data_IF_064461214583
#
_entry.id   IF_064461214583
#
_cell.length_a   1.000
_cell.length_b   1.000
_cell.length_c   1.000
_cell.angle_alpha   90.00
_cell.angle_beta   90.00
_cell.angle_gamma   90.00
#
_symmetry.space_group_name_H-M   'P 1'
#
loop_
_entity.id
_entity.type
_entity.pdbx_description
1 polymer ?
#
# COMPACT_ATOMS: atom_id res chain seq x y z
N UNK A 1 -20.85 34.65 27.74
CA UNK A 1 -19.49 34.77 27.68
C UNK A 1 -18.98 35.77 26.47
N UNK A 2 -17.98 37.15 26.57
CA UNK A 2 -18.17 38.23 25.51
C UNK A 2 -17.58 37.36 24.54
N UNK A 3 -17.34 37.83 23.28
CA UNK A 3 -16.71 37.87 22.26
C UNK A 3 -14.89 37.17 22.27
N UNK A 4 -14.33 38.61 22.84
CA UNK A 4 -13.41 38.93 23.72
C UNK A 4 -12.33 37.72 24.42
N UNK A 5 -13.71 37.43 25.18
CA UNK A 5 -13.00 35.92 26.00
C UNK A 5 -12.85 34.96 25.35
N UNK A 6 -13.37 34.60 23.89
CA UNK A 6 -13.73 33.89 23.06
C UNK A 6 -12.68 33.59 22.06
N UNK A 7 -12.45 34.20 21.84
CA UNK A 7 -10.91 34.98 21.01
C UNK A 7 -9.86 34.83 22.05
N UNK A 8 -9.64 35.05 23.26
CA UNK A 8 -8.53 34.55 24.22
C UNK A 8 -8.47 33.39 24.44
N UNK A 9 -9.63 32.48 24.18
CA UNK A 9 -9.65 31.08 25.07
C UNK A 9 -9.19 30.16 23.81
N UNK A 10 -9.95 30.66 22.53
CA UNK A 10 -9.06 29.92 21.32
C UNK A 10 -7.16 30.07 20.87
N UNK A 11 -7.72 31.26 21.07
CA UNK A 11 -5.98 31.75 20.97
C UNK A 11 -4.69 30.57 21.98
N UNK A 12 -5.65 30.63 23.20
CA UNK A 12 -4.77 30.05 23.85
C UNK A 12 -5.08 28.12 23.57
N UNK A 13 -6.13 27.88 23.06
CA UNK A 13 -6.32 27.02 22.85
C UNK A 13 -4.99 26.16 21.33
N UNK A 14 -5.17 27.34 20.64
CA UNK A 14 -4.16 27.03 19.51
C UNK A 14 -2.55 27.24 19.70
N UNK A 15 -2.25 27.68 21.01
CA UNK A 15 -0.75 27.65 21.22
C UNK A 15 -0.80 26.22 22.14
N UNK A 16 -2.02 26.24 22.78
CA UNK A 16 -1.53 24.73 23.74
C UNK A 16 -1.42 23.06 22.37
N UNK A 17 -2.10 23.84 21.70
CA UNK A 17 -2.13 22.39 20.60
C UNK A 17 -0.70 22.47 19.53
N UNK A 18 -0.21 23.73 19.14
CA UNK A 18 1.35 23.76 19.07
C UNK A 18 2.35 23.62 20.04
N UNK A 19 2.20 23.61 21.31
CA UNK A 19 3.06 23.40 21.64
C UNK A 19 3.46 21.62 22.08
N UNK A 20 1.72 20.95 22.25
CA UNK A 20 1.69 19.65 22.29
C UNK A 20 2.33 19.02 21.58
N UNK A 21 1.79 19.28 19.80
CA UNK A 21 2.64 18.73 18.92
C UNK A 21 3.85 18.86 18.66
N UNK A 22 4.09 20.41 18.73
CA UNK A 22 5.45 20.91 18.15
C UNK A 22 5.60 20.97 16.86
N UNK A 23 4.16 21.77 16.57
CA UNK A 23 3.61 22.85 15.10
C UNK A 23 3.45 24.31 15.54
N UNK A 24 3.38 24.80 14.38
CA UNK A 24 2.99 26.08 14.35
C UNK A 24 1.05 25.80 14.52
N UNK A 25 0.87 26.41 14.89
CA UNK A 25 -0.85 26.80 14.87
C UNK A 25 -1.42 28.08 14.75
N UNK A 26 -2.49 28.30 14.08
CA UNK A 26 -2.92 29.60 14.00
C UNK A 26 -4.56 29.32 14.47
N UNK A 27 -5.22 30.82 14.97
CA UNK A 27 -6.33 30.85 14.84
C UNK A 27 -6.83 31.87 14.29
N UNK A 28 -7.98 31.88 13.54
CA UNK A 28 -8.39 32.51 12.60
C UNK A 28 -10.23 32.47 13.05
N UNK A 29 -10.67 33.62 12.66
CA UNK A 29 -11.54 33.89 12.62
C UNK A 29 -12.26 34.54 11.16
N UNK A 30 -13.28 32.91 10.86
CA UNK A 30 -13.96 32.83 9.52
C UNK A 30 -15.48 33.21 9.75
N UNK A 31 -16.18 33.12 8.43
CA UNK A 31 -17.71 33.84 8.64
C UNK A 31 -18.49 32.81 9.46
N UNK A 32 -17.91 31.51 9.42
CA UNK A 32 -18.84 30.33 10.20
C UNK A 32 -18.28 30.23 11.44
N UNK A 33 -17.57 31.02 12.25
CA UNK A 33 -16.83 31.02 13.20
C UNK A 33 -15.37 30.74 13.44
N UNK A 34 -14.98 30.31 14.76
CA UNK A 34 -13.18 30.63 14.99
C UNK A 34 -12.63 28.96 14.19
N UNK A 35 -11.78 29.08 13.40
CA UNK A 35 -10.57 27.93 12.90
C UNK A 35 -9.19 28.17 13.47
N UNK A 36 -9.23 26.71 14.21
CA UNK A 36 -8.12 26.45 14.29
C UNK A 36 -7.15 25.55 13.15
N UNK A 37 -6.02 26.04 12.37
CA UNK A 37 -5.29 25.69 11.21
C UNK A 37 -3.94 25.53 11.80
N UNK A 38 -3.40 24.18 10.97
CA UNK A 38 -2.07 24.05 11.24
C UNK A 38 -1.80 23.38 9.98
N UNK A 39 -0.30 23.18 9.89
CA UNK A 39 0.10 22.89 8.57
C UNK A 39 1.01 21.61 8.81
N UNK A 40 1.15 19.92 8.42
CA UNK A 40 1.22 19.08 8.50
C UNK A 40 1.03 18.59 10.29
N UNK A 41 1.36 17.63 10.78
CA UNK A 41 1.63 17.43 12.32
C UNK A 41 0.54 16.13 12.35
N UNK A 42 -0.27 16.57 13.28
CA UNK A 42 -0.97 16.00 13.79
C UNK A 42 -2.46 15.62 12.80
N UNK A 43 -3.15 14.57 12.89
CA UNK A 43 -4.39 14.44 12.25
C UNK A 43 -5.62 15.25 12.78
N UNK A 44 -6.50 15.77 12.04
CA UNK A 44 -7.38 16.18 12.96
C UNK A 44 -8.46 15.70 13.69
N UNK A 45 -7.93 13.96 13.85
CA UNK A 45 -9.32 13.32 14.39
C UNK A 45 -7.75 13.26 15.73
N UNK A 46 -6.59 13.44 16.26
CA UNK A 46 -6.07 13.22 17.27
C UNK A 46 -6.11 14.70 17.57
N UNK A 47 -6.07 16.03 16.90
CA UNK A 47 -5.89 16.77 17.54
C UNK A 47 -7.66 17.31 18.57
N UNK A 48 -8.63 16.53 17.49
CA UNK A 48 -10.14 16.64 18.43
C UNK A 48 -9.71 16.38 19.48
N UNK A 49 -9.54 14.45 19.62
CA UNK A 49 -9.28 13.84 20.73
C UNK A 49 -8.91 14.73 21.71
N UNK A 50 -7.48 15.35 21.51
CA UNK A 50 -7.14 16.06 22.15
C UNK A 50 -7.62 17.54 22.95
N UNK A 51 -8.57 18.01 22.01
CA UNK A 51 -9.23 19.61 22.35
C UNK A 51 -10.72 18.89 23.28
N UNK A 52 -11.36 18.21 23.00
CA UNK A 52 -12.58 17.65 23.37
C UNK A 52 -11.70 17.11 25.15
N UNK A 53 -10.79 16.46 25.57
CA UNK A 53 -10.55 16.11 26.70
C UNK A 53 -10.35 17.30 27.39
N UNK A 54 -9.69 18.47 27.05
CA UNK A 54 -9.72 19.98 28.01
C UNK A 54 -11.23 20.44 27.84
N UNK A 55 -12.35 20.16 27.42
CA UNK A 55 -13.61 20.40 27.35
C UNK A 55 -13.86 21.94 26.99
N UNK A 56 -12.45 22.61 26.41
CA UNK A 56 -12.81 23.80 25.42
C UNK A 56 -13.37 23.73 24.35
N UNK A 57 -14.05 23.09 24.31
CA UNK A 57 -14.70 23.11 22.81
C UNK A 57 -16.28 22.32 23.52
N UNK A 58 -17.22 22.93 24.18
CA UNK A 58 -18.40 22.15 24.95
C UNK A 58 -19.58 22.48 23.01
N UNK A 59 -19.26 22.82 22.22
CA UNK A 59 -20.65 23.22 20.84
C UNK A 59 -19.53 22.51 19.29
N UNK A 60 -18.35 22.30 19.48
CA UNK A 60 -17.98 22.16 18.09
C UNK A 60 -17.90 23.50 17.26
N UNK A 61 -17.38 24.61 18.05
CA UNK A 61 -17.70 26.29 17.40
C UNK A 61 -16.43 26.81 17.25
N UNK A 62 -15.43 25.51 17.46
CA UNK A 62 -14.32 25.64 17.00
C UNK A 62 -13.77 24.88 15.51
N UNK A 63 -14.26 25.16 14.29
CA UNK A 63 -13.61 24.22 13.06
C UNK A 63 -12.19 23.97 13.20
N UNK A 64 -11.86 23.12 13.14
CA UNK A 64 -10.03 22.30 13.11
C UNK A 64 -9.86 22.10 12.01
N UNK A 65 -9.00 22.25 10.97
CA UNK A 65 -8.35 22.56 9.34
C UNK A 65 -6.79 22.09 9.74
N UNK A 66 -5.93 20.93 8.91
CA UNK A 66 -4.84 20.66 8.30
C UNK A 66 -5.00 21.02 7.48
N UNK A 67 -3.55 21.74 6.89
CA UNK A 67 -3.39 22.21 5.96
C UNK A 67 -1.84 21.15 5.34
N UNK A 68 -1.85 20.87 4.28
CA UNK A 68 -0.87 19.68 4.17
C UNK A 68 -0.07 20.37 2.86
N UNK A 69 1.67 20.21 3.51
CA UNK A 69 2.49 20.75 3.09
C UNK A 69 2.71 19.98 1.67
N UNK A 70 3.66 20.81 0.73
CA UNK A 70 4.10 19.83 -0.68
C UNK A 70 5.09 19.27 -0.26
N UNK A 71 5.34 19.14 0.29
CA UNK A 71 6.56 17.68 0.67
C UNK A 71 5.61 16.46 1.48
N UNK A 72 4.65 16.84 1.86
CA UNK A 72 3.76 15.77 2.53
C UNK A 72 3.40 15.09 1.45
N UNK A 73 2.84 15.87 0.30
CA UNK A 73 1.85 15.17 -0.92
C UNK A 73 2.98 14.46 -1.57
N UNK A 74 4.51 14.93 -1.83
CA UNK A 74 5.72 13.91 -1.92
C UNK A 74 5.60 12.87 -1.41
N UNK A 75 5.97 13.33 -0.20
CA UNK A 75 6.30 11.76 0.79
C UNK A 75 4.98 10.63 0.80
N UNK A 76 3.77 11.21 0.56
CA UNK A 76 2.69 10.21 0.34
C UNK A 76 2.63 9.53 -0.64
N UNK A 77 3.27 10.05 -2.11
CA UNK A 77 3.39 9.51 -3.37
C UNK A 77 4.32 8.70 -3.40
N UNK A 78 5.67 9.24 -3.26
CA UNK A 78 6.47 8.11 -2.76
C UNK A 78 6.42 6.58 -2.23
N UNK A 79 5.97 6.96 -1.37
CA UNK A 79 5.06 5.75 -0.05
C UNK A 79 4.53 4.95 -1.23
N UNK A 80 3.38 5.75 -1.54
CA UNK A 80 2.20 5.35 -1.98
C UNK A 80 2.89 4.21 -3.83
N UNK A 81 3.58 5.01 -4.10
CA UNK A 81 4.62 4.33 -5.33
C UNK A 81 4.97 2.98 -5.10
N UNK A 82 5.52 2.88 -3.88
CA UNK A 82 6.28 2.03 -3.46
C UNK A 82 5.84 0.82 -3.04
N UNK A 83 4.52 1.10 -2.23
CA UNK A 83 3.53 -0.08 -1.88
C UNK A 83 3.04 -0.21 -3.10
N UNK A 84 2.99 0.30 -4.13
CA UNK A 84 2.52 -0.70 -5.23
C UNK A 84 0.87 0.41 -5.69
N UNK A 85 0.56 0.75 -4.44
CA UNK A 85 -1.28 1.14 -4.61
C UNK A 85 -1.19 2.20 -5.79
N UNK A 86 -0.52 3.10 -5.78
CA UNK A 86 -0.80 4.51 -6.93
C UNK A 86 -1.32 3.87 -8.84
N UNK A 87 -0.91 2.26 -8.80
CA UNK A 87 -1.07 0.99 -9.92
C UNK A 87 -1.94 0.72 -9.84
N UNK A 88 -2.52 -0.26 -8.87
CA UNK A 88 -4.05 -0.76 -8.63
C UNK A 88 -4.72 -0.34 -9.15
N UNK A 89 -5.15 0.37 -10.50
CA UNK A 89 -6.33 0.88 -10.82
C UNK A 89 -6.90 2.21 -11.27
N UNK A 90 -5.63 2.88 -10.22
CA UNK A 90 -5.65 4.56 -10.46
C UNK A 90 -4.70 5.42 -11.10
N UNK A 91 -3.51 4.46 -11.88
CA UNK A 91 -3.53 4.78 -13.32
C UNK A 91 -3.91 5.14 -14.15
N UNK A 92 -5.14 4.02 -14.41
CA UNK A 92 -6.15 4.69 -15.59
C UNK A 92 -7.34 5.25 -15.45
N UNK A 93 -7.92 6.26 -13.97
CA UNK A 93 -8.70 6.80 -13.56
C UNK A 93 -8.29 7.86 -13.72
N UNK A 94 -6.35 8.80 -13.94
CA UNK A 94 -6.33 10.13 -13.87
C UNK A 94 -5.89 10.62 -12.45
N UNK A 95 -5.37 12.39 -12.82
CA UNK A 95 -4.59 12.97 -11.80
C UNK A 95 -5.78 13.28 -10.72
N UNK A 96 -7.08 13.34 -10.75
CA UNK A 96 -8.58 13.00 -9.83
C UNK A 96 -8.19 11.90 -9.17
N UNK A 97 -7.83 10.71 -9.20
CA UNK A 97 -8.07 9.18 -8.49
C UNK A 97 -6.94 9.33 -8.14
N UNK A 98 -5.69 10.08 -8.52
CA UNK A 98 -4.12 9.98 -7.45
C UNK A 98 -4.41 11.39 -6.49
N UNK A 99 -4.85 12.05 -6.44
CA UNK A 99 -5.10 12.76 -5.74
C UNK A 99 -5.95 12.29 -4.76
N UNK A 100 -7.14 12.19 -5.08
CA UNK A 100 -7.88 11.45 -3.79
C UNK A 100 -7.27 10.21 -3.56
N UNK A 101 -6.51 9.35 -3.41
CA UNK A 101 -5.51 8.18 -3.02
C UNK A 101 -5.06 8.86 -1.95
N UNK A 102 -4.02 10.03 -2.50
CA UNK A 102 -3.17 10.52 -1.57
C UNK A 102 -3.49 11.24 -0.24
N UNK A 103 -4.86 11.90 -0.90
CA UNK A 103 -6.10 12.80 0.35
C UNK A 103 -6.31 12.13 1.44
N UNK A 104 -6.63 10.64 1.01
CA UNK A 104 -6.44 9.41 2.09
C UNK A 104 -5.41 9.07 2.73
N UNK A 105 -4.40 8.88 1.89
CA UNK A 105 -3.19 8.62 2.90
C UNK A 105 -2.35 9.69 3.70
N UNK A 106 -2.39 11.11 3.26
CA UNK A 106 -2.04 12.07 4.17
C UNK A 106 -2.97 12.36 5.27
N UNK A 107 -4.32 12.11 4.58
CA UNK A 107 -5.44 12.60 5.96
C UNK A 107 -5.08 11.15 7.52
N UNK A 108 -4.62 10.02 7.28
CA UNK A 108 -4.16 8.85 7.92
C UNK A 108 -3.50 9.10 8.74
N UNK A 109 -2.43 10.24 8.12
CA UNK A 109 -0.91 9.76 8.86
C UNK A 109 -0.48 11.13 9.87
N UNK A 110 -0.24 10.88 10.23
CA UNK A 110 0.56 11.88 11.68
C UNK A 110 1.80 12.32 11.20
N UNK A 111 2.19 14.05 11.14
CA UNK A 111 3.59 14.33 10.76
C UNK A 111 3.48 13.33 8.86
N UNK A 112 3.01 14.02 8.37
CA UNK A 112 2.56 13.22 7.04
C UNK A 112 4.05 13.76 6.35
N UNK A 113 5.09 14.85 6.04
CA UNK A 113 5.47 15.53 6.00
C UNK A 113 6.96 14.46 5.98
N UNK A 114 6.72 13.72 7.42
CA UNK A 114 8.24 13.13 7.77
C UNK A 114 8.38 11.88 6.77
N UNK A 115 9.89 11.72 6.64
CA UNK A 115 10.22 10.38 5.92
C UNK A 115 10.50 9.25 6.86
N UNK A 116 10.32 8.19 6.52
CA UNK A 116 11.38 7.43 7.73
C UNK A 116 12.44 6.38 6.60
N UNK A 117 13.90 6.84 7.28
CA UNK A 117 14.64 6.10 6.73
C UNK A 117 15.60 6.94 5.09
N UNK A 118 16.12 5.71 4.28
CA UNK A 118 16.99 5.88 3.17
C UNK A 118 16.18 6.79 1.87
N UNK A 119 14.74 6.69 2.12
CA UNK A 119 13.84 7.23 1.10
C UNK A 119 13.97 8.94 0.99
N UNK A 120 14.20 9.30 1.95
CA UNK A 120 14.60 11.06 2.20
C UNK A 120 15.07 11.27 0.32
N UNK A 121 15.89 10.69 -0.17
CA UNK A 121 16.59 11.24 -1.41
C UNK A 121 15.43 11.23 -2.67
N UNK A 122 14.73 10.51 -2.92
CA UNK A 122 13.97 10.47 -3.52
C UNK A 122 12.67 11.36 -3.64
N UNK A 123 12.70 11.66 -2.52
CA UNK A 123 11.32 12.91 -1.65
C UNK A 123 12.23 13.97 -1.99
N UNK A 124 13.34 14.75 -2.16
CA UNK A 124 13.71 15.57 -2.30
C UNK A 124 13.93 15.59 -3.79
N UNK A 125 14.38 14.67 -4.79
CA UNK A 125 14.56 14.87 -6.10
C UNK A 125 13.26 15.14 -6.47
N UNK A 126 12.29 14.16 -6.11
CA UNK A 126 10.87 14.64 -7.00
C UNK A 126 10.17 15.95 -6.43
N UNK A 127 10.63 16.66 -5.17
CA UNK A 127 10.61 18.04 -4.68
C UNK A 127 11.26 18.89 -5.72
N UNK A 128 12.52 18.51 -5.99
CA UNK A 128 13.34 19.21 -6.93
C UNK A 128 12.85 19.65 -8.34
N UNK A 129 12.11 18.18 -8.52
CA UNK A 129 11.19 18.14 -10.15
C UNK A 129 9.69 18.96 -10.39
N UNK A 130 9.35 19.08 -9.06
CA UNK A 130 8.05 19.78 -9.11
C UNK A 130 8.32 21.48 -9.80
N UNK A 131 7.43 21.70 -10.64
CA UNK A 131 7.58 23.28 -10.83
C UNK A 131 7.55 24.40 -9.85
N UNK A 132 8.17 25.41 -9.93
CA UNK A 132 8.50 26.27 -8.97
C UNK A 132 7.18 27.19 -9.36
N UNK A 133 6.51 27.51 -10.06
CA UNK A 133 5.54 28.49 -9.90
C UNK A 133 4.28 28.00 -10.11
N UNK A 134 4.16 26.69 -9.72
CA UNK A 134 3.15 26.02 -9.65
C UNK A 134 1.78 26.50 -8.61
N UNK A 135 0.46 26.35 -8.52
CA UNK A 135 -0.57 26.20 -7.63
C UNK A 135 -0.67 25.18 -6.55
N UNK A 136 -0.03 25.44 -5.36
CA UNK A 136 -0.10 24.75 -4.52
C UNK A 136 -1.23 23.66 -3.99
N UNK A 137 -2.42 24.33 -4.20
CA UNK A 137 -4.10 24.11 -3.87
C UNK A 137 -3.93 22.36 -4.73
N UNK A 138 -3.00 22.61 -5.56
CA UNK A 138 -3.18 21.31 -6.67
C UNK A 138 -2.25 20.12 -6.53
N UNK A 139 -1.13 20.23 -5.67
CA UNK A 139 -0.11 19.71 -5.10
C UNK A 139 -0.01 18.30 -5.32
N UNK A 140 -1.10 17.88 -4.84
CA UNK A 140 -1.43 16.07 -4.94
C UNK A 140 -1.89 16.08 -5.90
N UNK A 141 -2.69 16.17 -7.19
CA UNK A 141 -3.24 16.07 -8.63
C UNK A 141 -2.21 15.85 -9.31
N UNK A 142 -1.13 17.08 -9.19
CA UNK A 142 0.40 17.01 -10.09
C UNK A 142 1.50 16.28 -9.61
N UNK A 143 2.31 15.92 -7.60
CA UNK A 143 2.82 14.81 -7.66
C UNK A 143 2.24 13.48 -7.84
N UNK A 144 0.83 13.27 -7.61
CA UNK A 144 -0.03 12.02 -7.93
C UNK A 144 0.20 11.59 -9.12
N UNK A 145 0.14 12.52 -10.33
CA UNK A 145 0.14 12.43 -12.04
C UNK A 145 1.19 12.27 -12.06
N UNK A 146 2.45 12.85 -12.24
CA UNK A 146 3.72 12.84 -12.30
C UNK A 146 4.31 11.12 -11.97
N UNK A 147 3.94 10.81 -10.99
CA UNK A 147 4.43 9.61 -10.18
C UNK A 147 3.84 8.63 -10.81
N UNK A 148 2.51 8.61 -10.83
CA UNK A 148 1.66 7.61 -11.69
C UNK A 148 1.73 7.55 -13.53
N UNK A 149 2.43 8.47 -14.04
CA UNK A 149 3.01 8.65 -15.50
C UNK A 149 4.27 8.04 -15.67
N UNK A 150 4.95 8.65 -14.56
CA UNK A 150 6.59 8.17 -15.01
C UNK A 150 6.73 6.82 -14.36
N UNK A 151 6.23 7.16 -13.18
CA UNK A 151 6.95 5.65 -11.95
C UNK A 151 7.76 6.45 -11.13
N UNK A 152 8.88 5.76 -10.42
CA UNK A 152 9.95 6.70 -9.12
C UNK A 152 11.14 6.01 -9.59
N UNK A 153 11.45 5.35 -10.47
CA UNK A 153 12.63 4.80 -10.97
C UNK A 153 13.55 5.77 -11.37
N UNK A 154 13.36 6.55 -12.35
CA UNK A 154 14.18 8.24 -13.34
C UNK A 154 13.90 8.62 -12.39
N UNK A 155 13.80 8.72 -10.75
CA UNK A 155 14.47 10.08 -9.36
C UNK A 155 15.93 8.86 -9.17
N UNK A 156 16.28 7.22 -9.42
CA UNK A 156 17.40 7.03 -8.94
C UNK A 156 18.15 6.56 -10.46
N UNK A 157 18.01 6.77 -11.26
CA UNK A 157 18.38 6.86 -12.83
C UNK A 157 20.08 7.32 -12.65
N UNK A 158 21.09 6.45 -12.41
CA UNK A 158 22.77 6.32 -12.94
C UNK A 158 23.16 6.55 -11.67
N UNK A 159 21.96 6.50 -10.30
CA UNK A 159 22.56 5.86 -8.80
C UNK A 159 23.68 4.86 -7.85
N UNK A 160 24.48 4.97 -7.62
CA UNK A 160 25.06 3.89 -7.24
C UNK A 160 24.56 3.42 -5.77
N UNK A 161 25.90 2.41 -5.08
CA UNK A 161 25.50 1.85 -3.73
C UNK A 161 25.45 3.02 -2.53
N UNK A 162 25.38 4.00 -2.96
CA UNK A 162 25.89 5.21 -1.98
C UNK A 162 24.36 5.85 -2.13
N UNK A 163 23.13 5.77 -2.59
CA UNK A 163 21.72 5.51 -2.47
C UNK A 163 20.92 4.83 -2.70
N UNK A 164 21.30 3.55 -3.49
CA UNK A 164 20.49 2.37 -3.76
C UNK A 164 21.20 1.21 -3.00
N UNK A 165 20.31 0.45 -2.22
CA UNK A 165 20.16 -0.60 -2.03
C UNK A 165 21.27 -1.81 -2.65
N UNK A 166 21.45 -2.80 -2.46
CA UNK A 166 22.44 -3.86 -3.23
C UNK A 166 21.66 -4.75 -4.55
N UNK A 167 20.17 -4.74 -3.74
CA UNK A 167 19.39 -5.45 -4.65
C UNK A 167 18.67 -4.77 -5.52
N UNK A 168 18.60 -2.98 -5.53
CA UNK A 168 18.46 -2.11 -6.18
C UNK A 168 18.90 -1.72 -7.39
N UNK A 169 20.09 -1.72 -6.78
CA UNK A 169 21.53 -1.79 -8.08
C UNK A 169 21.70 -2.87 -9.06
N UNK A 170 21.29 -4.00 -8.43
CA UNK A 170 21.08 -5.26 -9.48
C UNK A 170 19.96 -5.73 -10.07
N UNK A 171 18.73 -5.17 -9.43
CA UNK A 171 17.27 -4.93 -9.98
C UNK A 171 17.54 -4.01 -11.27
N UNK A 172 17.96 -2.75 -11.20
CA UNK A 172 18.49 -1.68 -12.40
C UNK A 172 18.71 -2.21 -13.51
N UNK A 173 20.01 -3.00 -13.33
CA UNK A 173 20.50 -3.59 -14.60
C UNK A 173 20.04 -4.55 -14.67
N UNK A 174 19.35 -5.80 -14.24
CA UNK A 174 19.30 -6.96 -14.81
C UNK A 174 17.70 -7.64 -14.67
N UNK A 175 16.58 -6.39 -14.56
CA UNK A 175 15.37 -6.99 -15.17
C UNK A 175 15.61 -6.93 -17.02
N UNK A 176 14.48 -8.47 -17.01
CA UNK A 176 14.54 -8.48 -18.62
C UNK A 176 13.53 -8.92 -19.18
N UNK A 177 12.35 -9.04 -17.92
CA UNK A 177 11.15 -9.30 -18.72
C UNK A 177 9.89 -8.32 -18.47
N UNK A 178 9.01 -7.49 -19.75
CA UNK A 178 8.27 -6.54 -19.17
C UNK A 178 7.51 -6.39 -18.00
N UNK A 179 7.14 -7.06 -17.35
CA UNK A 179 6.78 -6.97 -15.78
C UNK A 179 7.75 -6.49 -14.98
N UNK A 180 8.28 -7.17 -15.04
CA UNK A 180 9.83 -7.10 -14.25
C UNK A 180 10.51 -5.45 -14.38
N UNK A 181 10.70 -5.09 -15.80
CA UNK A 181 10.74 -3.57 -15.90
C UNK A 181 9.95 -2.65 -15.50
N UNK A 182 8.36 -3.02 -15.20
CA UNK A 182 6.86 -2.23 -15.10
C UNK A 182 7.36 -2.17 -13.79
N UNK A 183 7.52 -3.43 -13.02
CA UNK A 183 7.85 -3.06 -11.50
C UNK A 183 8.88 -2.38 -10.57
N UNK A 184 10.09 -2.24 -11.48
CA UNK A 184 10.90 -1.57 -11.16
C UNK A 184 10.65 -0.07 -11.40
N UNK A 185 10.04 -0.28 -12.71
CA UNK A 185 9.72 1.67 -13.17
C UNK A 185 9.29 2.55 -12.28
N UNK A 186 7.64 1.31 -11.96
CA UNK A 186 6.98 2.46 -10.70
C UNK A 186 7.09 2.40 -9.45
N UNK A 187 7.60 1.33 -8.91
CA UNK A 187 7.64 1.29 -7.63
C UNK A 187 9.31 1.18 -7.47
N UNK A 188 10.48 0.45 -7.72
CA UNK A 188 11.58 -0.10 -7.25
C UNK A 188 11.45 -1.31 -6.64
N UNK A 189 10.25 -2.09 -7.38
CA UNK A 189 10.22 -3.54 -6.70
C UNK A 189 11.37 -4.45 -7.15
N UNK A 190 12.39 -4.72 -6.16
CA UNK A 190 13.35 -5.33 -6.51
C UNK A 190 13.00 -7.20 -7.02
N UNK A 191 14.30 -7.60 -7.34
CA UNK A 191 14.05 -9.10 -8.20
C UNK A 191 14.60 -10.08 -6.62
N UNK A 192 14.01 -11.27 -6.43
CA UNK A 192 14.95 -12.01 -5.48
C UNK A 192 16.06 -12.05 -5.93
N UNK A 193 16.72 -12.09 -4.43
CA UNK A 193 17.70 -12.05 -4.79
C UNK A 193 18.56 -13.13 -5.16
N UNK A 194 17.99 -14.59 -5.13
CA UNK A 194 18.85 -15.78 -6.32
C UNK A 194 18.24 -15.71 -7.39
N UNK A 195 17.55 -14.70 -8.10
CA UNK A 195 17.47 -14.33 -9.40
C UNK A 195 18.37 -13.33 -9.71
N UNK A 196 18.82 -12.23 -8.71
CA UNK A 196 19.79 -11.31 -9.50
C UNK A 196 21.05 -12.02 -9.07
N UNK A 197 21.40 -13.45 -8.39
CA UNK A 197 22.49 -13.71 -8.09
C UNK A 197 23.07 -14.16 -9.26
N UNK A 198 22.23 -15.23 -10.06
CA UNK A 198 21.79 -16.26 -11.17
C UNK A 198 22.38 -14.76 -12.05
N UNK A 199 21.41 -14.12 -12.56
CA UNK A 199 21.39 -13.19 -13.47
C UNK A 199 22.77 -12.37 -13.31
N UNK A 200 23.63 -12.04 -12.56
CA UNK A 200 24.91 -11.69 -11.98
C UNK A 200 25.76 -12.55 -12.67
N UNK A 201 25.94 -13.97 -12.12
CA UNK A 201 26.81 -14.70 -12.91
C UNK A 201 27.22 -14.90 -14.03
N UNK A 202 25.66 -15.10 -14.37
CA UNK A 202 25.77 -15.34 -16.03
C UNK A 202 26.08 -14.14 -17.08
N UNK A 203 26.31 -12.53 -16.46
CA UNK A 203 26.96 -11.48 -17.12
C UNK A 203 28.27 -11.89 -17.29
N UNK A 204 28.93 -11.64 -18.46
CA UNK A 204 30.17 -11.32 -18.93
C UNK A 204 30.91 -10.20 -18.72
N UNK A 205 30.31 -9.37 -18.78
CA UNK A 205 30.20 -7.90 -18.86
C UNK A 205 30.21 -7.20 -17.40
N UNK A 206 30.42 -8.28 -16.51
CA UNK A 206 30.03 -7.35 -14.64
C UNK A 206 30.98 -6.23 -14.13
N UNK A 207 30.49 -5.49 -13.75
CA UNK A 207 31.54 -3.91 -13.85
C UNK A 207 31.71 -3.94 -12.01
N UNK A 208 32.52 -3.36 -11.80
CA UNK A 208 33.11 -3.62 -10.47
C UNK A 208 31.68 -3.01 -9.28
N UNK A 209 30.60 -2.00 -9.85
CA UNK A 209 29.28 -1.39 -8.92
C UNK A 209 28.52 -2.98 -8.79
N UNK A 210 28.16 -3.51 -9.51
CA UNK A 210 27.56 -4.45 -9.95
C UNK A 210 28.39 -6.09 -9.01
N UNK A 211 29.71 -6.00 -9.03
CA UNK A 211 30.45 -6.90 -8.43
C UNK A 211 30.35 -6.63 -6.65
N UNK A 212 30.58 -5.42 -6.26
CA UNK A 212 30.58 -5.53 -5.17
C UNK A 212 28.96 -4.99 -4.11
N UNK A 213 27.92 -4.99 -5.39
CA UNK A 213 26.29 -5.12 -4.87
C UNK A 213 26.55 -6.27 -4.81
N UNK A 214 26.48 -7.32 -5.57
CA UNK A 214 26.58 -8.94 -5.20
C UNK A 214 26.92 -9.07 -3.86
N UNK A 215 28.30 -9.15 -3.84
CA UNK A 215 29.14 -9.48 -2.61
C UNK A 215 28.64 -8.23 -1.26
N UNK A 216 27.93 -7.77 -1.36
CA UNK A 216 26.84 -7.11 -0.16
C UNK A 216 25.35 -7.67 -0.32
N UNK A 217 24.98 -8.40 -1.19
CA UNK A 217 23.79 -9.06 -1.25
C UNK A 217 24.02 -10.36 -0.14
N UNK A 218 25.26 -10.93 0.41
CA UNK A 218 25.60 -12.23 0.38
C UNK A 218 25.19 -12.80 2.02
N UNK A 219 25.02 -11.51 3.00
CA UNK A 219 23.90 -11.82 4.41
C UNK A 219 22.65 -11.79 4.24
N UNK A 220 22.36 -11.29 3.13
CA UNK A 220 20.63 -11.50 2.50
C UNK A 220 20.21 -13.05 2.28
N UNK A 221 20.93 -13.40 1.49
CA UNK A 221 21.23 -14.71 0.77
C UNK A 221 20.88 -15.67 1.88
N UNK A 222 21.96 -15.14 3.12
CA UNK A 222 21.87 -15.86 4.01
C UNK A 222 21.00 -16.42 4.71
N UNK A 223 20.52 -15.19 5.00
CA UNK A 223 18.77 -15.06 6.25
C UNK A 223 18.00 -16.09 5.07
N UNK A 224 17.90 -15.66 3.94
CA UNK A 224 16.50 -16.26 3.18
C UNK A 224 16.77 -17.61 3.11
N UNK A 225 18.55 -18.60 2.92
CA UNK A 225 18.47 -19.53 3.17
C UNK A 225 18.41 -20.34 4.27
N UNK A 226 18.78 -19.97 5.47
CA UNK A 226 18.45 -20.02 6.66
C UNK A 226 17.00 -20.03 7.26
N UNK A 227 16.05 -19.31 6.76
CA UNK A 227 14.75 -18.99 6.79
C UNK A 227 13.70 -20.05 5.77
N UNK A 228 14.48 -20.36 5.01
CA UNK A 228 13.59 -21.60 4.25
C UNK A 228 14.18 -23.10 4.76
N UNK A 229 15.41 -23.30 5.18
CA UNK A 229 15.45 -24.35 5.72
C UNK A 229 14.97 -24.50 6.66
N UNK A 230 14.72 -23.11 7.89
CA UNK A 230 13.61 -23.66 8.84
C UNK A 230 12.40 -23.85 8.62
N UNK A 231 11.77 -23.46 7.34
CA UNK A 231 10.26 -23.70 6.75
C UNK A 231 10.24 -25.38 6.55
N UNK A 232 10.70 -25.72 5.83
CA UNK A 232 11.35 -27.06 5.17
C UNK A 232 11.29 -28.05 6.71
N UNK A 233 12.31 -27.85 7.56
CA UNK A 233 12.40 -28.42 8.91
C UNK A 233 10.70 -28.41 9.16
N UNK A 234 10.56 -27.28 9.87
CA UNK A 234 8.53 -27.24 9.95
C UNK A 234 7.94 -27.93 9.20
N UNK A 235 7.81 -28.39 7.78
CA UNK A 235 7.13 -29.08 6.82
C UNK A 235 7.29 -30.03 7.18
N UNK A 236 8.60 -30.84 7.08
CA UNK A 236 8.91 -32.43 7.46
C UNK A 236 8.02 -32.78 8.78
N UNK A 237 8.46 -32.19 10.07
CA UNK A 237 7.83 -31.83 11.32
C UNK A 237 6.41 -32.04 11.45
N UNK A 238 5.59 -31.41 10.44
CA UNK A 238 3.88 -31.72 10.52
C UNK A 238 3.65 -32.31 9.57
N UNK A 239 4.12 -33.09 8.41
CA UNK A 239 3.96 -34.23 8.05
C UNK A 239 4.40 -35.52 8.84
N UNK A 240 5.93 -35.52 9.21
CA UNK A 240 5.60 -36.92 10.19
C UNK A 240 4.71 -37.05 11.93
N UNK A 241 3.96 -35.56 12.03
CA UNK A 241 3.24 -35.43 13.13
C UNK A 241 2.06 -35.94 13.08
N UNK A 242 1.22 -36.22 11.50
CA UNK A 242 0.20 -36.46 11.14
C UNK A 242 -0.16 -38.16 11.71
N UNK A 243 -1.17 -38.53 12.54
CA UNK A 243 -1.57 -39.75 12.59
C UNK A 243 -1.99 -40.41 11.57
N UNK A 244 -1.27 -41.62 11.69
CA UNK A 244 -1.58 -42.81 10.57
C UNK A 244 -3.46 -43.06 11.02
N UNK A 245 -4.17 -42.08 10.21
CA UNK A 245 -5.84 -42.82 9.91
C UNK A 245 -5.99 -44.07 9.45
N UNK A 246 -5.31 -45.20 10.30
CA UNK A 246 -5.72 -46.34 9.84
C UNK A 246 -4.93 -47.33 10.14
N UNK A 247 -5.90 -48.22 11.06
CA UNK A 247 -4.87 -49.40 11.99
C UNK A 247 -5.72 -50.40 13.16
N UNK A 248 -6.91 -49.78 13.97
CA UNK A 248 -7.29 -50.41 14.20
C UNK A 248 -8.84 -50.71 14.22
N UNK A 249 -9.09 -51.42 13.14
CA UNK A 249 -10.05 -52.26 12.96
C UNK A 249 -10.11 -53.85 14.11
N UNK A 250 -11.28 -53.31 15.47
CA UNK A 250 -11.95 -53.98 15.98
C UNK A 250 -11.74 -53.66 17.33
N UNK A 251 -13.21 -53.23 17.80
CA UNK A 251 -13.73 -54.04 18.72
C UNK A 251 -14.94 -53.22 18.87
N UNK A 252 -15.82 -53.92 18.45
CA UNK A 252 -17.01 -53.95 19.28
C UNK A 252 -17.45 -54.88 20.66
N UNK A 253 -17.22 -53.14 21.84
CA UNK A 253 -18.24 -53.83 23.19
C UNK A 253 -19.53 -52.83 23.08
N UNK A 254 -20.75 -53.33 22.62
CA UNK A 254 -21.89 -52.90 23.29
C UNK A 254 -21.88 -52.25 24.33
N UNK A 255 -22.39 -51.14 25.08
CA UNK A 255 -23.03 -51.35 26.32
C UNK A 255 -23.97 -49.98 25.84
N UNK A 256 -25.06 -50.31 25.95
CA UNK A 256 -25.89 -49.16 26.32
C UNK A 256 -25.91 -48.13 27.38
N UNK A 257 -26.24 -47.30 27.21
CA UNK A 257 -27.12 -46.52 28.44
C UNK A 257 -27.93 -45.29 27.53
N UNK A 258 -29.24 -45.94 27.11
CA UNK A 258 -30.51 -44.95 27.79
C UNK A 258 -30.51 -43.47 27.19
N UNK A 259 -31.50 -43.46 26.41
CA UNK A 259 -32.65 -42.04 25.67
C UNK A 259 -32.98 -41.37 26.97
N UNK A 260 -33.04 -40.04 27.16
CA UNK A 260 -33.80 -39.28 27.68
C UNK A 260 -34.47 -37.96 26.28
N UNK A 261 -35.48 -38.27 26.13
CA UNK A 261 -36.17 -36.66 25.13
C UNK A 261 -36.22 -36.42 25.83
N UNK A 262 -35.97 -35.24 25.18
CA UNK A 262 -37.03 -33.97 25.32
C UNK A 262 -37.02 -33.47 24.11
N UNK A 263 -38.15 -32.75 23.37
CA UNK A 263 -38.87 -32.97 22.45
C UNK A 263 -38.60 -31.21 21.43
N UNK A 264 -38.75 -31.20 20.30
CA UNK A 264 -37.84 -29.36 19.60
C UNK A 264 -38.69 -28.82 20.33
N UNK A 265 -38.38 -27.42 19.99
CA UNK A 265 -38.34 -26.09 19.83
C UNK A 265 -38.17 -25.99 18.40
N UNK A 266 -39.30 -25.51 17.43
CA UNK A 266 -39.28 -24.68 16.39
C UNK A 266 -40.28 -23.41 16.57
N UNK A 267 -40.11 -22.21 16.06
CA UNK A 267 -40.70 -21.09 15.86
C UNK A 267 -39.45 -20.36 15.09
N UNK A 268 -39.63 -19.94 13.86
CA UNK A 268 -40.53 -19.52 12.88
C UNK A 268 -40.35 -18.22 13.21
N UNK A 269 -39.59 -17.09 11.99
CA UNK A 269 -39.84 -15.54 11.96
C UNK A 269 -40.16 -14.28 12.94
N UNK A 270 -39.49 -13.42 12.53
CA UNK A 270 -38.80 -12.63 11.74
C UNK A 270 -38.95 -10.92 12.29
N UNK A 271 -38.61 -9.82 11.69
CA UNK A 271 -37.97 -9.42 10.71
C UNK A 271 -36.92 -8.33 10.75
N UNK A 272 -35.83 -8.10 9.86
CA UNK A 272 -34.89 -6.77 9.34
C UNK A 272 -34.22 -6.02 10.15
N UNK A 273 -32.87 -6.33 9.86
CA UNK A 273 -31.71 -4.90 9.89
C UNK A 273 -30.64 -5.44 9.11
N UNK A 274 -30.00 -4.52 8.38
CA UNK A 274 -29.23 -4.93 7.48
C UNK A 274 -27.95 -4.78 7.95
N UNK A 275 -26.97 -5.47 8.13
CA UNK A 275 -25.24 -4.83 7.58
C UNK A 275 -24.26 -6.22 7.09
N UNK A 276 -24.13 -6.11 6.26
CA UNK A 276 -23.12 -6.95 5.37
C UNK A 276 -22.01 -6.58 5.21
N UNK A 277 -20.91 -7.41 5.29
CA UNK A 277 -20.65 -8.62 4.76
C UNK A 277 -19.53 -7.67 3.78
N UNK A 278 -18.08 -7.78 4.55
CA UNK A 278 -16.75 -7.16 3.80
C UNK A 278 -15.46 -7.78 4.63
N UNK A 279 -15.50 -9.17 4.24
CA UNK A 279 -13.91 -9.53 4.79
C UNK A 279 -13.67 -10.58 3.97
N UNK A 280 -13.68 -11.09 2.89
CA UNK A 280 -13.43 -12.07 2.23
C UNK A 280 -12.98 -11.53 0.57
N UNK A 281 -11.96 -11.00 0.45
CA UNK A 281 -10.76 -10.40 -1.13
C UNK A 281 -9.71 -10.74 -1.13
N UNK A 282 -9.03 -11.15 -0.25
CA UNK A 282 -7.48 -11.44 0.20
C UNK A 282 -7.04 -13.24 -0.14
N UNK A 283 -8.13 -14.03 -1.18
CA UNK A 283 -7.66 -15.86 -0.96
C UNK A 283 -8.01 -16.03 -2.77
N UNK A 284 -8.37 -15.62 -3.25
CA UNK A 284 -8.68 -15.70 -4.64
C UNK A 284 -7.64 -15.47 -5.91
N UNK A 285 -6.90 -15.06 -5.44
CA UNK A 285 -5.42 -14.38 -6.77
C UNK A 285 -4.79 -15.42 -6.68
N UNK A 286 -4.83 -16.92 -6.01
CA UNK A 286 -3.47 -17.83 -5.81
C UNK A 286 -4.30 -19.25 -6.36
N UNK A 287 -5.07 -19.19 -7.07
CA UNK A 287 -5.56 -20.16 -7.70
C UNK A 287 -5.63 -20.46 -9.45
N UNK A 288 -4.43 -19.84 -9.89
CA UNK A 288 -4.51 -19.67 -11.26
C UNK A 288 -3.26 -19.80 -11.82
N UNK A 289 -2.54 -20.84 -10.67
CA UNK A 289 -1.03 -20.59 -11.17
C UNK A 289 -0.73 -21.98 -10.42
N UNK A 290 -0.89 -23.08 -11.07
CA UNK A 290 0.08 -24.47 -11.15
C UNK A 290 -1.22 -25.95 -11.34
N UNK A 291 -1.14 -26.15 -12.87
CA UNK A 291 -0.79 -27.45 -13.43
C UNK A 291 -0.85 -27.53 -14.50
N UNK A 292 0.85 -27.83 -15.34
CA UNK A 292 1.30 -28.09 -16.40
C UNK A 292 2.33 -28.95 -15.74
N UNK A 293 2.08 -30.23 -15.67
CA UNK A 293 3.20 -31.71 -15.77
C UNK A 293 2.48 -32.27 -16.81
N UNK A 294 3.23 -32.57 -18.20
CA UNK A 294 2.79 -33.51 -19.10
C UNK A 294 1.54 -33.11 -19.60
N UNK A 295 1.38 -33.36 -20.86
CA UNK A 295 0.94 -33.88 -22.40
C UNK A 295 0.59 -32.83 -23.18
N UNK A 296 0.78 -33.28 -24.89
CA UNK A 296 1.01 -32.61 -25.90
C UNK A 296 -0.47 -31.76 -26.38
N UNK A 297 0.12 -30.59 -27.07
CA UNK A 297 -0.69 -29.62 -27.55
C UNK A 297 -1.73 -28.36 -27.36
N UNK A 298 -1.27 -27.30 -27.47
CA UNK A 298 -1.99 -25.95 -27.19
C UNK A 298 -3.69 -25.72 -27.74
N UNK A 299 -4.14 -25.52 -26.94
CA UNK A 299 -5.72 -25.10 -27.19
C UNK A 299 -5.77 -24.32 -25.96
N UNK A 300 -5.85 -22.79 -26.77
CA UNK A 300 -6.18 -22.05 -25.36
C UNK A 300 -7.91 -21.85 -25.02
N UNK A 301 -8.41 -22.59 -24.31
CA UNK A 301 -9.77 -22.67 -23.88
C UNK A 301 -9.99 -21.18 -22.80
N UNK A 302 -10.50 -19.70 -23.41
CA UNK A 302 -10.66 -19.03 -22.39
C UNK A 302 -11.81 -18.78 -22.22
N UNK A 303 -11.98 -18.82 -21.17
CA UNK A 303 -13.36 -18.79 -20.04
C UNK A 303 -14.52 -17.86 -20.36
N UNK A 304 -15.81 -18.25 -20.84
CA UNK A 304 -17.16 -17.54 -21.16
C UNK A 304 -17.08 -16.32 -20.04
N UNK A 305 -16.67 -16.35 -19.08
CA UNK A 305 -16.99 -15.45 -18.21
C UNK A 305 -16.41 -13.96 -18.42
N UNK A 306 -14.93 -14.25 -18.94
CA UNK A 306 -14.35 -13.16 -19.49
C UNK A 306 -15.04 -12.09 -20.78
N UNK A 307 -15.98 -12.62 -21.72
CA UNK A 307 -16.15 -12.42 -22.81
C UNK A 307 -17.44 -11.27 -22.70
N UNK A 308 -18.02 -11.71 -21.75
CA UNK A 308 -19.39 -11.10 -21.35
C UNK A 308 -19.27 -9.44 -20.57
N UNK A 309 -18.27 -8.99 -20.70
CA UNK A 309 -18.45 -7.35 -19.86
C UNK A 309 -17.49 -6.72 -20.69
N UNK A 310 -18.11 -6.28 -21.37
CA UNK A 310 -17.84 -4.84 -21.86
C UNK A 310 -16.55 -4.42 -22.34
N UNK A 311 -16.67 -4.54 -23.75
CA UNK A 311 -15.78 -4.08 -24.92
C UNK A 311 -14.96 -2.71 -24.18
N UNK A 312 -13.92 -2.78 -24.31
CA UNK A 312 -12.95 -1.36 -24.49
C UNK A 312 -12.67 -0.39 -25.54
N UNK A 313 -12.52 0.34 -25.13
CA UNK A 313 -12.43 1.84 -25.86
C UNK A 313 -11.08 1.53 -27.12
N UNK A 314 -10.53 0.89 -26.22
CA UNK A 314 -8.98 0.25 -27.45
C UNK A 314 -9.02 -0.88 -28.47
N UNK A 315 -10.16 -1.42 -28.15
CA UNK A 315 -10.72 -2.47 -29.24
C UNK A 315 -11.15 -1.82 -30.07
N UNK A 316 -12.11 -1.25 -30.23
CA UNK A 316 -12.17 -0.53 -31.48
C UNK A 316 -11.42 0.85 -32.57
N UNK A 317 -10.24 1.43 -31.60
CA UNK A 317 -9.19 1.83 -32.19
C UNK A 317 -8.31 0.77 -33.25
N UNK A 318 -8.48 -0.88 -32.96
CA UNK A 318 -7.73 -1.70 -34.34
C UNK A 318 -8.42 -2.32 -34.84
N UNK A 319 -9.53 -2.18 -34.90
CA UNK A 319 -10.26 -2.13 -36.01
C UNK A 319 -10.78 -1.79 -37.08
N UNK A 320 -9.75 -0.50 -37.39
CA UNK A 320 -10.56 1.01 -38.05
C UNK A 320 -9.23 0.87 -39.56
N UNK A 321 -8.31 -0.19 -39.58
CA UNK A 321 -7.27 0.07 -40.78
C UNK A 321 -7.35 -1.10 -41.31
N UNK A 322 -8.52 -1.36 -42.30
CA UNK A 322 -8.57 -1.83 -43.91
C UNK A 322 -9.81 -1.89 -44.46
N UNK A 323 -10.30 -0.85 -45.29
CA UNK A 323 -10.96 -0.45 -46.58
C UNK A 323 -11.21 0.54 -46.68
N UNK A 324 -10.22 0.96 -47.95
CA UNK A 324 -10.14 1.29 -49.04
C UNK A 324 -9.02 1.68 -49.60
#
# INVERSE_FOLDING_TARGET
MSNRDRAVQVRTLAADLGRRFGVDVDAVHVHAGWRIEWRDGPTVATARAWTARRALDPAGAVSLFRDVGRRAWVVAAVRAAMDGVLWSGVASAGPDEARWLLERIVAEREYPDRVDGEREVLVDRLLAALPADHDSRDDGGLVGGMVAERGVSWLVEGEGLDVLSPAEVLTARYVDTRAEVVAWERSLAVLPARVLVERALADPGIDRTTALALVALLPALRVEWAATAAAIRAAAARAMATPRAGGSSGDRSAATTRARRVAPVYATSGPRGRVGHWLREGARAAYCGAVIAGQDRPGLTICRACLDRGTSPLQQRLRGERLL
#
